data_IF_895811929416
#
_entry.id   IF_895811929416
#
_cell.length_a   1.000
_cell.length_b   1.000
_cell.length_c   1.000
_cell.angle_alpha   90.00
_cell.angle_beta   90.00
_cell.angle_gamma   90.00
#
_symmetry.space_group_name_H-M   'P 1'
#
loop_
_entity.id
_entity.type
_entity.pdbx_description
1 polymer ?
#
# COMPACT_ATOMS: atom_id res chain seq x y z
N UNK A 1 3.14 -8.52 38.86
CA UNK A 1 3.97 -7.92 37.51
C UNK A 1 2.47 -8.14 36.85
N UNK A 2 2.02 -7.19 36.31
CA UNK A 2 1.16 -7.31 35.68
C UNK A 2 1.49 -7.78 34.09
N UNK A 3 0.68 -8.88 33.35
CA UNK A 3 0.31 -8.82 32.30
C UNK A 3 -0.25 -8.08 31.62
N UNK A 4 0.41 -7.43 30.49
CA UNK A 4 -0.56 -6.60 29.41
C UNK A 4 -0.94 -7.61 28.66
N UNK A 5 -2.19 -7.15 28.89
CA UNK A 5 -3.58 -7.90 27.72
C UNK A 5 -3.30 -7.05 26.47
N UNK A 6 -2.70 -8.43 25.74
CA UNK A 6 -2.50 -8.25 23.86
C UNK A 6 -3.98 -8.35 23.68
N UNK A 7 -4.35 -7.07 23.78
CA UNK A 7 -6.02 -7.08 22.44
C UNK A 7 -5.57 -7.49 21.36
N UNK A 8 -6.46 -9.06 21.29
CA UNK A 8 -6.52 -9.70 20.02
C UNK A 8 -7.68 -8.79 18.73
N UNK A 9 -7.32 -8.29 17.82
CA UNK A 9 -8.02 -7.91 16.98
C UNK A 9 -9.13 -8.64 16.26
N UNK A 10 -10.63 -8.68 16.79
CA UNK A 10 -11.14 -9.37 16.03
C UNK A 10 -11.63 -8.88 14.36
N UNK A 11 -11.49 -9.92 13.61
CA UNK A 11 -11.10 -9.15 12.03
C UNK A 11 -12.47 -9.08 11.66
N UNK A 12 -13.75 -9.34 12.51
CA UNK A 12 -15.24 -9.35 12.12
C UNK A 12 -16.17 -8.41 12.45
N UNK A 13 -15.24 -7.17 13.26
CA UNK A 13 -16.11 -6.11 13.73
C UNK A 13 -15.75 -4.60 13.45
N UNK A 14 -16.17 -4.59 12.14
CA UNK A 14 -16.56 -3.20 11.54
C UNK A 14 -18.13 -3.04 11.71
N UNK A 15 -17.82 -2.17 12.83
CA UNK A 15 -19.33 -1.67 13.13
C UNK A 15 -19.54 -0.43 12.25
N UNK A 16 -20.92 -0.48 11.42
CA UNK A 16 -21.28 0.25 10.95
C UNK A 16 -21.57 1.56 11.13
N UNK A 17 -21.49 1.66 12.08
CA UNK A 17 -21.71 3.09 12.68
C UNK A 17 -20.66 3.60 13.00
N UNK A 18 -19.32 2.89 12.81
CA UNK A 18 -17.75 3.27 13.22
C UNK A 18 -17.67 4.69 12.48
N UNK A 19 -17.23 5.94 13.06
CA UNK A 19 -16.67 6.73 11.76
C UNK A 19 -15.29 6.60 11.31
N UNK A 20 -14.53 5.66 11.90
CA UNK A 20 -12.99 5.42 12.13
C UNK A 20 -13.35 3.89 11.39
N UNK A 21 -11.92 3.47 10.43
CA UNK A 21 -11.20 2.06 10.33
C UNK A 21 -10.26 2.20 10.75
N UNK A 22 -9.65 1.26 11.91
CA UNK A 22 -8.59 0.79 12.57
C UNK A 22 -7.70 -0.58 11.61
N UNK A 23 -6.42 -0.25 10.63
CA UNK A 23 -5.94 -1.25 9.80
C UNK A 23 -4.29 -1.08 10.16
N UNK A 24 -3.68 -1.86 9.61
CA UNK A 24 -2.06 -2.44 9.59
C UNK A 24 -1.73 -0.78 8.33
N UNK A 25 -0.75 -0.53 8.36
CA UNK A 25 -0.39 0.21 7.65
C UNK A 25 0.87 -0.32 6.92
N UNK A 26 1.16 -0.59 5.54
CA UNK A 26 3.09 -0.39 5.34
C UNK A 26 3.18 0.57 3.87
N UNK A 27 4.64 0.33 3.56
CA UNK A 27 4.69 0.95 2.36
C UNK A 27 5.65 -0.20 1.55
N UNK A 28 5.21 -0.04 0.43
CA UNK A 28 6.24 -0.65 -0.83
C UNK A 28 7.27 0.46 -1.43
N UNK A 29 8.67 -0.26 -1.63
CA UNK A 29 9.62 0.61 -1.93
C UNK A 29 9.82 0.23 -3.73
N UNK A 30 8.83 0.70 -4.08
CA UNK A 30 8.71 0.74 -5.44
C UNK A 30 9.12 2.08 -6.52
N UNK A 31 9.68 3.22 -5.99
CA UNK A 31 10.00 4.24 -6.47
C UNK A 31 11.20 4.14 -7.29
N UNK A 32 11.82 3.01 -7.59
CA UNK A 32 12.69 2.66 -8.79
C UNK A 32 11.60 1.16 -9.02
N UNK A 33 11.19 1.14 -10.17
CA UNK A 33 10.69 -0.13 -10.93
C UNK A 33 11.53 -1.41 -11.12
N UNK A 34 12.09 -0.61 -11.56
CA UNK A 34 13.38 -1.63 -11.73
C UNK A 34 14.63 -2.42 -10.65
N UNK A 35 13.71 -2.14 -9.55
CA UNK A 35 14.71 -2.89 -7.83
C UNK A 35 13.90 -3.67 -7.81
N UNK A 36 14.70 -4.61 -7.13
CA UNK A 36 14.38 -6.72 -7.08
C UNK A 36 13.05 -6.38 -5.35
N UNK A 37 13.45 -5.07 -4.70
CA UNK A 37 12.31 -5.09 -3.80
C UNK A 37 11.08 -5.31 -3.65
N UNK A 38 9.90 -6.22 -3.03
CA UNK A 38 8.74 -6.14 -3.54
C UNK A 38 8.41 -6.70 -2.46
N UNK A 39 8.87 -6.47 -0.85
CA UNK A 39 7.68 -7.03 0.22
C UNK A 39 7.86 -5.62 0.67
N UNK A 40 6.32 -5.47 1.26
CA UNK A 40 5.87 -4.28 2.10
C UNK A 40 6.94 -4.32 3.61
N UNK A 41 7.14 -3.14 3.94
CA UNK A 41 7.86 -2.41 5.10
C UNK A 41 6.86 -1.93 6.15
N UNK A 42 7.15 -1.36 7.10
CA UNK A 42 7.99 -2.41 7.94
C UNK A 42 7.07 -3.71 8.15
N UNK A 43 8.11 -5.23 8.31
CA UNK A 43 7.57 -6.42 8.31
C UNK A 43 6.90 -6.10 9.71
N UNK A 44 7.00 -5.32 10.77
CA UNK A 44 5.66 -5.32 11.65
C UNK A 44 5.11 -3.91 11.66
N UNK A 45 3.99 -4.31 10.85
CA UNK A 45 3.21 -3.24 10.09
C UNK A 45 2.55 -2.60 11.22
N UNK A 46 2.88 -1.37 11.68
CA UNK A 46 2.21 -0.36 12.66
C UNK A 46 0.46 -0.30 11.91
N UNK A 47 -0.48 -0.13 13.36
CA UNK A 47 -1.65 0.10 13.37
C UNK A 47 -1.78 1.76 13.26
N UNK A 48 -2.72 2.28 12.30
CA UNK A 48 -3.38 3.73 12.02
C UNK A 48 -5.21 3.32 11.61
N UNK A 49 -5.74 4.42 12.28
CA UNK A 49 -6.86 4.85 12.20
C UNK A 49 -7.02 5.97 11.41
N UNK A 50 -7.87 5.45 10.68
CA UNK A 50 -8.50 6.65 9.78
C UNK A 50 -10.07 6.78 9.60
N UNK A 51 -9.88 8.37 9.51
CA UNK A 51 -11.76 8.70 9.22
C UNK A 51 -11.95 8.62 8.37
N UNK A 52 -13.55 7.69 8.04
CA UNK A 52 -14.04 6.78 7.13
C UNK A 52 -14.85 7.93 6.34
N UNK A 53 -15.15 8.83 6.98
CA UNK A 53 -15.98 9.88 6.04
C UNK A 53 -15.35 11.45 5.58
N UNK A 54 -13.90 10.98 5.86
CA UNK A 54 -13.01 12.04 5.35
C UNK A 54 -12.00 11.23 4.44
N UNK A 55 -12.37 12.67 2.82
CA UNK A 55 -10.79 12.25 1.83
C UNK A 55 -10.07 11.74 2.08
N UNK A 56 -9.08 10.48 1.48
CA UNK A 56 -8.26 9.95 1.53
C UNK A 56 -6.93 11.16 1.68
N UNK A 57 -6.82 11.39 0.42
CA UNK A 57 -5.82 12.37 0.28
C UNK A 57 -5.58 13.07 1.33
N UNK A 58 -6.50 13.68 2.29
CA UNK A 58 -6.09 14.51 3.44
C UNK A 58 -5.54 13.62 4.80
N UNK A 59 -5.49 12.52 4.60
CA UNK A 59 -5.01 11.41 5.37
C UNK A 59 -3.77 11.01 5.31
N UNK A 60 -3.54 11.20 3.97
CA UNK A 60 -2.17 10.47 3.58
C UNK A 60 -1.10 11.18 3.75
N UNK A 61 -0.87 11.93 4.10
CA UNK A 61 0.14 12.40 4.64
C UNK A 61 0.19 12.36 6.27
N UNK A 62 -0.52 11.66 7.14
CA UNK A 62 -0.11 11.53 8.20
C UNK A 62 -0.28 9.96 8.07
N UNK A 63 -0.43 9.29 7.15
CA UNK A 63 0.18 7.56 6.88
C UNK A 63 1.66 7.46 6.51
N UNK A 64 1.89 8.37 5.52
CA UNK A 64 3.00 8.34 4.90
C UNK A 64 4.67 8.87 5.94
N UNK A 65 4.03 9.55 6.83
CA UNK A 65 4.30 10.29 8.10
C UNK A 65 4.65 9.10 9.42
N UNK A 66 3.84 8.20 9.95
CA UNK A 66 3.93 6.86 10.35
C UNK A 66 4.58 5.81 9.67
N UNK A 67 4.68 5.69 8.71
CA UNK A 67 5.71 5.03 8.09
C UNK A 67 7.13 5.45 7.58
N UNK A 68 7.27 6.68 8.10
CA UNK A 68 8.53 7.06 7.61
C UNK A 68 8.64 6.48 5.98
N UNK A 69 7.92 6.36 5.13
CA UNK A 69 8.39 6.77 4.01
C UNK A 69 9.12 7.14 3.02
N UNK A 70 10.34 5.95 2.07
CA UNK A 70 10.97 7.14 1.06
C UNK A 70 10.24 7.87 -0.29
N UNK A 71 9.47 7.80 -0.06
CA UNK A 71 8.43 8.54 -1.35
C UNK A 71 8.41 9.75 -1.07
N UNK A 72 8.16 10.77 -2.47
CA UNK A 72 7.49 11.77 -2.06
C UNK A 72 5.76 11.98 -2.07
N UNK A 73 5.57 12.53 -1.08
CA UNK A 73 4.15 11.97 -0.92
C UNK A 73 3.60 12.54 -2.18
N UNK A 74 3.28 13.23 -3.29
CA UNK A 74 3.01 14.28 -4.25
C UNK A 74 2.42 12.23 -5.48
N UNK A 75 3.94 11.60 -4.89
CA UNK A 75 3.58 10.57 -5.91
C UNK A 75 3.36 8.87 -5.67
N UNK A 76 2.73 9.32 -4.26
CA UNK A 76 1.98 8.28 -3.20
C UNK A 76 0.75 8.04 -3.83
N UNK A 77 0.18 6.41 -3.71
CA UNK A 77 -0.81 6.18 -3.40
C UNK A 77 -1.44 4.72 -2.85
N UNK A 78 -2.25 4.51 -2.40
CA UNK A 78 -3.05 3.60 -1.28
C UNK A 78 -3.66 1.94 -2.40
N UNK A 79 -3.14 1.20 -2.19
CA UNK A 79 -3.63 0.07 -2.22
C UNK A 79 -3.41 -1.04 -1.14
N UNK A 80 -4.56 -1.51 -1.05
CA UNK A 80 -5.20 -3.31 -0.47
C UNK A 80 -4.31 -4.17 -0.53
N UNK A 81 -4.02 -4.85 0.58
CA UNK A 81 -3.23 -6.02 0.64
C UNK A 81 -3.42 -7.00 1.42
N UNK A 82 -3.45 -8.12 1.52
CA UNK A 82 -3.71 -9.08 2.03
C UNK A 82 -2.59 -10.12 1.94
N UNK A 83 -2.20 -10.47 3.56
CA UNK A 83 -1.08 -11.40 3.83
C UNK A 83 -1.95 -12.88 4.09
N UNK A 84 -1.15 -13.77 3.54
CA UNK A 84 -1.54 -15.17 3.57
C UNK A 84 -0.52 -16.10 3.62
N UNK A 85 -0.28 -16.08 5.01
CA UNK A 85 1.38 -17.06 5.30
C UNK A 85 2.38 -16.41 4.81
N UNK A 86 3.05 -16.54 3.78
CA UNK A 86 4.01 -16.05 2.88
C UNK A 86 3.70 -15.90 1.95
N UNK A 87 2.57 -15.63 1.52
CA UNK A 87 1.99 -15.06 0.00
C UNK A 87 1.20 -13.63 0.72
N UNK A 88 1.99 -12.73 -0.32
CA UNK A 88 1.47 -11.21 -0.34
C UNK A 88 0.58 -11.26 -1.30
N UNK A 89 -0.86 -10.46 -1.72
CA UNK A 89 -1.53 -10.39 -2.51
C UNK A 89 -1.75 -8.65 -2.40
N UNK A 90 -1.67 -8.40 -3.46
CA UNK A 90 -2.44 -6.76 -4.01
C UNK A 90 -3.40 -6.99 -4.29
N UNK A 91 -4.62 -5.88 -3.88
CA UNK A 91 -6.00 -5.96 -4.07
C UNK A 91 -6.08 -4.43 -4.91
N UNK A 92 -7.17 -3.90 -5.11
CA UNK A 92 -7.49 -2.82 -5.88
C UNK A 92 -6.59 -1.74 -5.03
N UNK A 93 -6.55 -0.22 -5.88
CA UNK A 93 -5.94 0.81 -5.70
C UNK A 93 -7.46 1.87 -4.90
N UNK A 94 -6.75 2.19 -3.69
CA UNK A 94 -7.98 2.99 -3.46
C UNK A 94 -7.96 4.60 -4.12
N UNK A 95 -8.90 5.04 -4.10
CA UNK A 95 -9.16 6.68 -4.73
C UNK A 95 -9.20 7.83 -3.52
N UNK A 96 -8.35 8.61 -4.09
CA UNK A 96 -7.78 9.54 -2.95
C UNK A 96 -8.21 10.43 -3.29
N UNK A 97 -9.27 10.95 -4.09
CA UNK A 97 -10.54 12.02 -3.90
C UNK A 97 -11.56 11.61 -3.35
N UNK A 98 -11.52 9.96 -2.98
CA UNK A 98 -13.36 9.75 -2.24
C UNK A 98 -12.71 9.18 -0.65
N UNK A 99 -13.79 9.19 0.19
CA UNK A 99 -13.92 8.63 1.38
C UNK A 99 -13.97 6.94 1.60
N UNK A 100 -13.48 6.46 2.54
CA UNK A 100 -13.61 5.49 2.54
C UNK A 100 -15.07 4.68 2.41
N UNK A 101 -15.84 5.26 3.29
CA UNK A 101 -17.65 4.88 3.01
C UNK A 101 -17.88 5.31 2.19
N UNK A 102 -16.97 5.30 0.85
CA UNK A 102 -17.55 5.28 -0.85
C UNK A 102 -17.50 4.46 -1.40
N UNK A 103 -16.10 3.62 -0.83
CA UNK A 103 -14.98 2.76 -1.26
C UNK A 103 -15.46 1.45 -0.67
N UNK A 104 -16.57 1.29 0.28
CA UNK A 104 -16.56 0.65 1.76
C UNK A 104 -16.91 -1.09 0.94
N UNK A 105 -17.68 -1.34 0.01
CA UNK A 105 -18.19 -2.74 -0.65
C UNK A 105 -16.82 -3.41 -1.21
N UNK A 106 -15.91 -2.17 -2.04
CA UNK A 106 -14.52 -3.52 -2.63
C UNK A 106 -13.51 -3.14 -1.29
N UNK A 107 -13.55 -2.73 -0.31
CA UNK A 107 -12.68 -2.86 1.06
C UNK A 107 -12.91 -4.34 1.48
N UNK A 108 -14.46 -4.62 2.06
CA UNK A 108 -15.13 -5.62 2.79
C UNK A 108 -14.72 -6.49 2.18
N UNK A 109 -15.09 -6.39 0.75
CA UNK A 109 -14.96 -7.55 -0.48
C UNK A 109 -13.36 -8.32 -0.11
N UNK A 110 -12.59 -7.17 -0.46
CA UNK A 110 -10.86 -7.61 -0.18
C UNK A 110 -10.82 -7.97 0.93
N UNK A 111 -10.99 -7.49 2.22
CA UNK A 111 -10.49 -7.68 3.74
C UNK A 111 -11.69 -9.20 4.54
N UNK A 112 -12.80 -9.74 4.07
CA UNK A 112 -13.09 -11.03 3.96
C UNK A 112 -11.93 -12.28 4.69
N UNK A 113 -12.34 -12.14 6.28
CA UNK A 113 -11.62 -13.22 7.19
C UNK A 113 -10.07 -13.81 6.79
N UNK A 114 -9.20 -12.74 6.41
CA UNK A 114 -7.74 -12.40 6.12
C UNK A 114 -6.94 -10.91 7.13
N UNK A 115 -5.76 -11.50 7.18
CA UNK A 115 -4.78 -9.93 7.95
C UNK A 115 -4.79 -9.31 6.72
N UNK A 116 -5.12 -8.18 6.44
CA UNK A 116 -5.53 -7.25 5.86
C UNK A 116 -4.43 -5.91 5.94
N UNK A 117 -3.51 -5.33 5.13
CA UNK A 117 -3.34 -3.94 5.38
C UNK A 117 -3.16 -2.93 4.12
N UNK A 118 -3.07 -1.21 4.93
CA UNK A 118 -3.35 -0.73 3.72
C UNK A 118 -1.92 -0.35 3.33
N UNK A 119 -1.39 -0.74 1.59
CA UNK A 119 0.05 -0.27 1.63
C UNK A 119 0.10 0.86 0.63
N UNK A 120 1.00 2.04 1.28
CA UNK A 120 1.71 3.12 0.50
C UNK A 120 2.51 3.32 -0.60
N UNK A 121 2.52 3.56 -1.69
CA UNK A 121 3.12 3.22 -2.93
C UNK A 121 3.06 3.90 -3.65
N UNK A 122 4.48 3.85 -5.04
CA UNK A 122 4.29 5.12 -6.17
C UNK A 122 3.06 4.97 -6.78
N UNK A 123 2.51 5.84 -7.10
CA UNK A 123 1.57 5.77 -8.14
C UNK A 123 1.87 5.03 -9.39
N UNK A 124 0.87 4.39 -10.40
CA UNK A 124 1.11 3.69 -11.72
C UNK A 124 1.83 4.57 -12.70
N UNK A 125 1.03 5.86 -12.78
CA UNK A 125 1.44 6.81 -13.63
C UNK A 125 3.17 7.29 -13.61
N UNK A 126 3.36 7.62 -12.63
CA UNK A 126 4.67 7.92 -11.88
C UNK A 126 5.49 6.53 -12.54
N UNK A 127 5.20 5.56 -11.84
CA UNK A 127 6.00 4.13 -11.99
C UNK A 127 6.43 3.98 -13.41
N UNK A 128 5.26 4.30 -14.28
CA UNK A 128 5.53 4.13 -15.85
C UNK A 128 6.42 5.25 -16.79
N UNK A 129 6.19 6.55 -16.05
CA UNK A 129 7.18 7.67 -16.53
C UNK A 129 8.52 7.07 -15.93
N UNK A 130 8.69 6.56 -14.64
CA UNK A 130 10.32 6.10 -14.28
C UNK A 130 10.43 5.16 -15.35
N UNK A 131 9.81 4.21 -15.49
CA UNK A 131 10.34 3.08 -16.67
C UNK A 131 10.66 3.54 -17.87
N UNK A 132 9.95 4.84 -18.61
CA UNK A 132 9.97 5.24 -20.14
C UNK A 132 11.45 6.54 -19.98
N UNK A 133 11.59 6.83 -18.87
CA UNK A 133 12.98 7.64 -18.70
C UNK A 133 13.88 6.76 -18.50
N UNK A 134 14.04 5.37 -17.62
CA UNK A 134 15.15 4.67 -18.06
C UNK A 134 15.08 3.99 -18.79
N UNK A 135 14.39 3.58 -19.89
CA UNK A 135 14.80 3.26 -21.16
C UNK A 135 15.32 4.43 -22.45
N UNK A 136 14.78 5.12 -22.37
CA UNK A 136 15.18 6.31 -22.97
C UNK A 136 17.12 7.05 -22.85
N UNK A 137 16.80 7.06 -21.14
CA UNK A 137 18.39 7.30 -20.85
C UNK A 137 19.13 6.49 -20.56
N UNK A 138 18.93 4.85 -20.83
CA UNK A 138 19.82 3.76 -20.93
C UNK A 138 20.89 3.25 -22.25
N UNK A 139 21.60 2.81 -22.30
CA UNK A 139 22.17 2.13 -23.35
C UNK A 139 22.95 0.74 -22.72
N UNK A 140 23.29 0.11 -24.38
CA UNK A 140 23.99 -0.88 -24.30
C UNK A 140 23.87 -2.20 -23.08
N UNK A 141 24.71 -2.72 -21.78
CA UNK A 141 24.75 -3.65 -21.35
C UNK A 141 23.30 -2.59 -20.40
N UNK A 142 23.09 -1.30 -20.13
CA UNK A 142 22.04 -1.55 -18.83
C UNK A 142 20.69 -1.71 -19.81
N UNK A 143 20.40 -1.21 -20.97
CA UNK A 143 19.77 -0.89 -21.48
C UNK A 143 18.91 -2.45 -21.40
N UNK A 144 20.12 -3.34 -22.06
CA UNK A 144 19.72 -4.94 -22.43
C UNK A 144 18.91 -5.25 -20.79
N UNK A 145 19.85 -5.26 -19.69
CA UNK A 145 19.17 -5.43 -18.48
C UNK A 145 17.90 -4.39 -17.95
N UNK A 146 16.87 -3.17 -18.46
CA UNK A 146 15.91 -2.88 -17.93
C UNK A 146 15.10 -3.32 -19.02
N UNK A 147 15.41 -3.93 -20.35
CA UNK A 147 14.27 -4.45 -20.92
C UNK A 147 13.87 -5.93 -20.63
N UNK A 148 15.12 -6.58 -19.90
CA UNK A 148 14.52 -7.97 -19.43
C UNK A 148 14.24 -8.20 -18.32
N UNK A 149 14.53 -6.95 -17.40
CA UNK A 149 13.40 -6.24 -16.13
C UNK A 149 12.25 -6.35 -16.66
N UNK A 150 11.93 -5.54 -17.30
CA UNK A 150 10.67 -4.89 -18.02
C UNK A 150 9.28 -6.37 -18.04
N UNK A 151 10.04 -7.40 -18.55
CA UNK A 151 9.08 -8.44 -18.98
C UNK A 151 8.68 -8.89 -17.45
N UNK A 152 9.84 -9.08 -16.21
CA UNK A 152 9.10 -9.06 -15.25
C UNK A 152 8.22 -8.36 -14.45
N UNK A 153 8.31 -6.96 -14.74
CA UNK A 153 7.78 -5.45 -13.74
C UNK A 153 5.74 -5.80 -14.63
N UNK A 154 6.02 -6.32 -16.09
CA UNK A 154 4.44 -6.42 -16.18
C UNK A 154 3.95 -7.80 -16.13
N UNK A 155 4.47 -8.75 -15.90
CA UNK A 155 3.71 -9.90 -15.41
C UNK A 155 3.76 -10.36 -13.79
#
# INVERSE_FOLDING_TARGET
MLLSQVTEIDPDNIDPSSSTLQCRIQYLDDIDPFSSVNLPEPARPPSFTFLTSTILSNQLHSVHKVLNAPHQISDCTLELCRQDGTKTEFGPYLELDQTLDEQREEIETFTQGYKWSIVLRTQLNVRVQACIDKLLNSDGRELRRSLFSLKQIFQ
#
